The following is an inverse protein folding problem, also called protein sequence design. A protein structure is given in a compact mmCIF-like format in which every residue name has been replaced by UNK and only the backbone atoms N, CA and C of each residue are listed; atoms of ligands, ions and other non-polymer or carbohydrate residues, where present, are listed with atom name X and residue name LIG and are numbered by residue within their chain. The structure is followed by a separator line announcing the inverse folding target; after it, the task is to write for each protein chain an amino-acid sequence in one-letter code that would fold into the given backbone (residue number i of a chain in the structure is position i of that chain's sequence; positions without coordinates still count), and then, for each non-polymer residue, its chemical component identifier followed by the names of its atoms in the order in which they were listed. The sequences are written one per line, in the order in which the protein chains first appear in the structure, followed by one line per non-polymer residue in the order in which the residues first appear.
data_IF_014221720357
#
_entry.id   IF_014221720357
#
_cell.length_a   1.000
_cell.length_b   1.000
_cell.length_c   1.000
_cell.angle_alpha   90.00
_cell.angle_beta   90.00
_cell.angle_gamma   90.00
#
_symmetry.space_group_name_H-M   'P 1'
#
loop_
_entity.id
_entity.type
_entity.pdbx_description
1 polymer ?
#
# COMPACT_ATOMS: atom_id res chain seq x y z
N UNK A 1 -1.15 -11.54 11.69
CA UNK A 1 -1.42 -12.40 10.64
C UNK A 1 -0.57 -13.07 9.89
N UNK A 2 -0.35 -14.10 9.54
CA UNK A 2 0.56 -15.08 8.18
C UNK A 2 -0.53 -14.82 6.79
N UNK A 3 0.56 -14.77 5.83
CA UNK A 3 -0.37 -14.58 4.42
C UNK A 3 -0.62 -15.59 3.75
N UNK A 4 -2.07 -15.86 3.50
CA UNK A 4 -2.72 -17.15 3.14
C UNK A 4 -1.95 -17.75 1.46
N UNK A 5 -1.00 -17.27 0.77
CA UNK A 5 -0.15 -17.59 0.23
C UNK A 5 1.62 -18.17 0.25
N UNK A 6 1.86 -17.52 1.21
CA UNK A 6 3.38 -17.41 1.59
C UNK A 6 3.31 -17.59 3.28
N UNK A 7 4.72 -18.23 3.76
CA UNK A 7 4.73 -18.14 4.86
C UNK A 7 5.18 -16.71 5.68
N UNK A 8 5.29 -15.77 4.90
CA UNK A 8 5.56 -14.63 5.42
C UNK A 8 4.47 -13.39 6.00
N UNK A 9 4.97 -12.68 7.45
CA UNK A 9 3.70 -11.92 8.04
C UNK A 9 3.45 -10.70 6.72
N UNK A 10 1.80 -10.56 6.94
CA UNK A 10 1.01 -9.65 6.28
C UNK A 10 1.57 -8.35 6.68
N UNK A 11 1.84 -8.09 8.33
CA UNK A 11 2.65 -6.35 8.64
C UNK A 11 3.86 -6.36 8.08
N UNK A 12 4.22 -7.15 7.70
CA UNK A 12 5.61 -6.56 6.43
C UNK A 12 5.67 -6.49 5.28
N UNK A 13 6.62 -5.44 5.09
CA UNK A 13 6.59 -5.14 3.47
C UNK A 13 7.16 -6.07 2.67
N UNK A 14 7.09 -6.75 1.75
CA UNK A 14 7.77 -7.24 0.90
C UNK A 14 8.27 -6.76 -0.68
N UNK A 15 9.23 -6.87 -1.16
CA UNK A 15 9.49 -6.52 -2.47
C UNK A 15 9.49 -8.15 -3.39
N UNK A 16 8.82 -7.79 -4.71
CA UNK A 16 9.34 -8.51 -5.64
C UNK A 16 9.12 -8.05 -6.85
N UNK A 17 9.80 -9.15 -7.68
CA UNK A 17 10.21 -8.40 -9.08
C UNK A 17 9.43 -9.43 -10.08
N UNK A 18 8.65 -8.63 -11.18
CA UNK A 18 7.77 -9.32 -12.11
C UNK A 18 7.67 -8.64 -13.85
N UNK A 19 8.31 -9.52 -14.78
CA UNK A 19 8.13 -8.95 -15.89
C UNK A 19 9.51 -7.90 -16.00
N UNK A 20 10.51 -7.80 -15.13
CA UNK A 20 11.23 -6.57 -15.32
C UNK A 20 10.48 -4.98 -14.14
N UNK A 21 9.37 -5.37 -13.94
CA UNK A 21 8.70 -4.25 -12.79
C UNK A 21 9.10 -4.88 -11.35
N UNK A 22 9.44 -3.55 -10.76
CA UNK A 22 9.94 -3.90 -9.44
C UNK A 22 8.68 -3.59 -8.32
N UNK A 23 7.84 -4.11 -7.84
CA UNK A 23 6.56 -4.50 -7.10
C UNK A 23 6.70 -4.29 -5.26
N UNK A 24 6.08 -3.60 -4.80
CA UNK A 24 6.13 -3.80 -3.20
C UNK A 24 4.88 -4.38 -2.28
N UNK A 25 4.56 -4.75 -1.63
CA UNK A 25 3.46 -5.44 -0.34
C UNK A 25 3.36 -3.99 0.07
N UNK A 26 2.13 -3.93 0.65
CA UNK A 26 1.28 -2.74 1.64
C UNK A 26 0.71 -3.71 2.78
N UNK A 27 1.54 -3.37 3.36
CA UNK A 27 1.19 -4.20 4.90
C UNK A 27 -0.09 -4.15 5.60
N UNK A 28 -0.70 -2.89 5.33
CA UNK A 28 -2.35 -2.09 5.63
C UNK A 28 -3.06 -3.12 4.74
N UNK A 29 -3.25 -3.07 3.32
CA UNK A 29 -3.81 -3.84 2.21
C UNK A 29 -3.67 -5.20 2.59
N UNK A 30 -2.33 -5.46 3.03
CA UNK A 30 -2.47 -7.10 2.78
C UNK A 30 -3.17 -7.59 4.20
N UNK A 31 -2.76 -7.16 5.68
CA UNK A 31 -3.55 -7.27 6.69
C UNK A 31 -4.99 -7.19 6.18
N UNK A 32 -5.54 -6.80 5.70
CA UNK A 32 -7.26 -6.55 5.29
C UNK A 32 -7.20 -7.50 4.53
N UNK A 33 -6.87 -8.08 3.45
CA UNK A 33 -7.20 -8.75 2.32
C UNK A 33 -6.72 -10.49 2.63
N UNK A 34 -6.23 -10.31 3.93
CA UNK A 34 -5.68 -11.51 4.48
C UNK A 34 -4.35 -12.33 3.29
N UNK A 35 -4.13 -11.66 2.22
CA UNK A 35 -3.02 -11.92 1.30
C UNK A 35 -1.67 -10.84 1.03
N UNK A 36 -0.77 -11.32 0.73
CA UNK A 36 0.19 -9.60 0.23
C UNK A 36 -0.60 -9.28 -0.61
N UNK A 37 -0.49 -7.90 -0.76
CA UNK A 37 -1.48 -7.14 -1.61
C UNK A 37 -0.30 -6.07 -2.19
N UNK A 38 0.24 -6.65 -3.62
CA UNK A 38 1.21 -5.92 -3.89
C UNK A 38 1.16 -4.48 -5.21
N UNK A 39 1.69 -3.34 -5.27
CA UNK A 39 1.45 -2.12 -5.76
C UNK A 39 2.88 -2.16 -6.64
N UNK A 40 3.09 -1.18 -7.55
CA UNK A 40 4.29 -1.25 -8.32
C UNK A 40 4.96 -0.12 -7.68
N UNK A 41 6.77 -0.36 -7.50
CA UNK A 41 6.94 0.17 -6.55
C UNK A 41 7.02 1.86 -6.58
N UNK A 42 6.75 2.50 -7.86
CA UNK A 42 6.62 3.62 -8.43
C UNK A 42 5.42 4.46 -7.26
N UNK A 43 3.97 3.62 -7.18
CA UNK A 43 3.00 3.82 -7.20
C UNK A 43 3.55 4.30 -5.19
N UNK A 44 4.36 3.73 -4.65
CA UNK A 44 4.98 4.08 -3.50
C UNK A 44 5.93 5.34 -3.34
N UNK A 45 5.23 6.22 -2.85
CA UNK A 45 5.73 7.93 -2.68
C UNK A 45 6.57 7.82 -1.27
N UNK A 46 7.97 8.53 -1.79
CA UNK A 46 8.82 8.87 -0.42
C UNK A 46 8.19 9.67 0.61
N UNK A 47 8.18 9.57 1.75
CA UNK A 47 8.20 10.17 3.04
C UNK A 47 9.63 10.29 3.81
N UNK A 48 10.29 11.23 3.65
CA UNK A 48 11.27 11.78 4.53
C UNK A 48 10.64 11.58 6.22
N UNK A 49 11.43 10.60 7.11
CA UNK A 49 11.06 10.91 8.27
C UNK A 49 12.68 10.64 8.91
N UNK A 50 13.11 11.90 9.47
CA UNK A 50 14.29 11.99 10.13
C UNK A 50 15.36 11.51 9.40
N UNK A 51 15.62 11.23 7.86
CA UNK A 51 17.06 10.34 7.67
C UNK A 51 16.39 9.32 7.06
N UNK A 52 15.44 8.64 7.80
CA UNK A 52 14.76 6.83 7.50
C UNK A 52 14.14 7.10 6.88
N UNK A 53 14.42 6.30 5.12
CA UNK A 53 12.78 6.18 4.27
C UNK A 53 12.83 4.79 4.69
N UNK A 54 11.07 5.06 5.63
CA UNK A 54 10.37 4.19 6.21
C UNK A 54 9.52 4.50 4.80
N UNK A 55 9.40 3.83 3.53
CA UNK A 55 8.30 3.43 3.30
C UNK A 55 7.22 2.24 3.32
N UNK A 56 6.49 2.06 4.01
CA UNK A 56 5.76 0.89 4.28
C UNK A 56 4.30 0.94 3.33
N UNK A 57 3.28 2.28 3.06
CA UNK A 57 2.24 2.07 2.60
C UNK A 57 2.21 2.59 1.64
N UNK A 58 0.99 1.77 0.69
CA UNK A 58 0.78 2.55 -0.87
C UNK A 58 -0.19 3.73 -0.53
N UNK A 59 -0.30 4.50 -1.91
CA UNK A 59 -0.69 5.71 -2.12
C UNK A 59 -2.18 5.76 -1.74
N UNK A 60 -2.73 4.70 -1.68
CA UNK A 60 -4.13 4.82 -1.19
C UNK A 60 -4.12 4.92 0.83
N UNK A 61 -3.25 4.42 0.85
CA UNK A 61 -3.21 4.08 2.70
C UNK A 61 -2.17 5.30 3.08
N UNK A 62 -1.05 6.18 2.49
CA UNK A 62 -0.89 7.34 2.54
C UNK A 62 -1.76 8.30 2.55
N UNK A 63 -2.19 8.31 1.61
CA UNK A 63 -3.58 9.50 1.32
C UNK A 63 -4.89 9.36 2.81
N UNK A 64 -4.90 7.77 3.10
CA UNK A 64 -5.80 7.94 4.57
C UNK A 64 -5.01 7.91 5.53
N UNK A 65 -3.92 8.33 5.65
CA UNK A 65 -3.21 8.53 6.59
C UNK A 65 -2.93 9.75 7.15
N UNK A 66 -2.80 10.29 5.88
CA UNK A 66 -2.79 12.55 5.14
C UNK A 66 -3.99 13.03 5.95
N UNK A 67 -4.85 11.85 5.47
CA UNK A 67 -6.11 12.67 5.03
C UNK A 67 -7.01 12.36 6.36
N UNK A 68 -6.66 11.55 7.16
CA UNK A 68 -6.98 11.93 9.13
C UNK A 68 -6.48 13.11 9.14
N UNK A 69 -5.58 13.49 8.61
CA UNK A 69 -4.75 14.93 8.89
C UNK A 69 -5.34 16.29 8.57
N UNK A 70 -6.44 16.44 7.57
CA UNK A 70 -6.78 17.25 6.84
C UNK A 70 -8.37 17.37 6.31
N UNK A 71 -9.06 16.08 6.32
CA UNK A 71 -10.39 15.74 6.38
C UNK A 71 -10.97 16.15 7.42
N UNK A 72 -10.70 16.78 8.77
CA UNK A 72 -11.27 17.12 9.87
C UNK A 72 -11.48 18.62 9.39
N UNK A 73 -11.09 19.17 8.53
CA UNK A 73 -10.48 20.40 7.84
C UNK A 73 -11.64 20.52 6.57
N UNK A 74 -11.18 19.67 5.69
CA UNK A 74 -11.69 19.88 4.36
C UNK A 74 -13.65 19.22 4.38
N UNK A 75 -14.23 18.29 5.42
CA UNK A 75 -15.38 17.89 5.52
C UNK A 75 -16.03 19.03 6.05
N UNK A 76 -15.62 19.94 6.87
CA UNK A 76 -15.93 21.24 6.78
C UNK A 76 -16.45 21.86 5.81
N UNK A 77 -15.98 21.60 5.00
CA UNK A 77 -15.94 22.80 3.77
C UNK A 77 -16.93 22.07 2.36
N UNK A 78 -16.77 21.28 2.44
CA UNK A 78 -17.74 20.02 1.21
C UNK A 78 -17.97 18.54 1.58
N UNK A 79 -19.09 17.83 1.71
CA UNK A 79 -19.67 16.79 1.86
C UNK A 79 -19.42 15.79 0.66
N UNK A 80 -18.98 16.62 -0.48
CA UNK A 80 -18.75 15.60 -1.61
C UNK A 80 -17.64 15.32 -2.29
N UNK A 81 -16.92 15.51 -1.26
CA UNK A 81 -15.66 15.21 -1.72
C UNK A 81 -15.31 13.53 -2.31
N UNK A 82 -14.78 13.63 -3.48
CA UNK A 82 -14.27 12.09 -3.56
C UNK A 82 -13.32 11.96 -4.55
N UNK A 83 -12.35 11.26 -4.18
CA UNK A 83 -11.13 10.98 -4.76
C UNK A 83 -10.49 9.34 -4.68
N UNK A 84 -10.85 9.27 -6.13
CA UNK A 84 -10.55 7.82 -6.70
C UNK A 84 -9.55 7.60 -7.20
N UNK A 85 -8.34 6.69 -6.28
CA UNK A 85 -7.09 6.37 -7.53
C UNK A 85 -7.16 4.94 -7.35
N UNK A 86 -7.79 4.63 -8.84
CA UNK A 86 -7.17 3.22 -8.99
C UNK A 86 -5.83 2.83 -9.35
N UNK A 87 -5.26 1.76 -8.91
CA UNK A 87 -3.78 1.26 -9.14
C UNK A 87 -3.87 -0.26 -9.59
N UNK A 88 -3.16 -0.45 -10.51
CA UNK A 88 -3.11 -2.18 -10.57
C UNK A 88 -2.48 -2.83 -9.63
N UNK A 89 -3.40 -3.92 -8.83
CA UNK A 89 -2.55 -4.28 -7.80
C UNK A 89 -2.70 -5.73 -7.77
N UNK A 90 -1.23 -6.77 -7.44
CA UNK A 90 -1.26 -7.71 -7.82
C UNK A 90 -1.18 -8.64 -6.56
N UNK A 91 -1.81 -9.80 -6.29
CA UNK A 91 -2.03 -10.53 -5.23
C UNK A 91 -0.74 -11.38 -5.29
N UNK A 92 -0.31 -11.92 -4.03
CA UNK A 92 0.81 -12.36 -3.62
C UNK A 92 0.78 -13.44 -4.74
N UNK A 93 0.01 -14.59 -4.54
CA UNK A 93 -0.16 -15.75 -5.78
C UNK A 93 0.08 -15.45 -7.36
N UNK A 94 -0.19 -14.30 -7.39
CA UNK A 94 0.18 -13.93 -9.06
C UNK A 94 1.62 -13.12 -9.02
N UNK A 95 2.47 -13.15 -7.96
CA UNK A 95 3.69 -12.86 -8.12
C UNK A 95 4.86 -13.98 -7.44
N UNK A 96 4.34 -14.68 -6.75
CA UNK A 96 5.16 -15.55 -6.21
C UNK A 96 4.73 -17.22 -6.13
N UNK A 97 4.39 -17.47 -7.16
CA UNK A 97 4.10 -19.07 -7.88
C UNK A 97 4.39 -18.46 -9.44
N UNK A 98 5.62 -18.93 -9.50
CA UNK A 98 6.50 -19.57 -10.57
C UNK A 98 6.71 -21.16 -10.55
#
# INVERSE_FOLDING_TARGET
MKCLCCPQPLRTSLSAQKNGTYYKSCPECSDFDSEHVFYPLEAFGNRDVLGTEIQSWCISCRIRAESERKIALDLMRDPNYTRVYVFEKLKCRQLLNN
#
